data_IF_149807930371
#
_entry.id   IF_149807930371
#
_cell.length_a   1.000
_cell.length_b   1.000
_cell.length_c   1.000
_cell.angle_alpha   90.00
_cell.angle_beta   90.00
_cell.angle_gamma   90.00
#
_symmetry.space_group_name_H-M   'P 1'
#
loop_
_entity.id
_entity.type
_entity.pdbx_description
1 polymer ?
#
# COMPACT_ATOMS: atom_id res chain seq x y z
N UNK A 1 -36.67 -8.17 -6.19
CA UNK A 1 -35.50 -8.26 -5.51
C UNK A 1 -34.52 -8.48 -7.33
N UNK A 2 -34.09 -8.05 -7.79
CA UNK A 2 -32.71 -8.19 -8.75
C UNK A 2 -31.79 -9.21 -8.11
N UNK A 3 -31.84 -10.76 -8.75
CA UNK A 3 -30.64 -11.45 -8.52
C UNK A 3 -29.62 -10.89 -8.85
N UNK A 4 -28.27 -10.63 -7.84
CA UNK A 4 -27.16 -10.36 -7.91
C UNK A 4 -26.52 -11.05 -8.97
N UNK A 5 -25.93 -11.62 -10.19
CA UNK A 5 -25.60 -12.24 -11.00
C UNK A 5 -24.50 -12.83 -10.11
N UNK A 6 -24.43 -14.40 -10.44
CA UNK A 6 -23.86 -14.93 -9.64
C UNK A 6 -22.05 -14.48 -9.86
N UNK A 7 -21.33 -14.03 -9.13
CA UNK A 7 -19.72 -14.13 -9.30
C UNK A 7 -19.24 -14.86 -10.22
N UNK A 8 -18.61 -14.97 -11.00
CA UNK A 8 -17.89 -16.15 -11.72
C UNK A 8 -16.60 -16.55 -10.82
N UNK A 9 -16.71 -17.87 -10.53
CA UNK A 9 -15.18 -18.39 -9.44
C UNK A 9 -14.03 -17.80 -10.27
N UNK A 10 -12.95 -17.06 -9.86
CA UNK A 10 -11.65 -16.72 -10.08
C UNK A 10 -10.83 -17.52 -9.57
N UNK A 11 -9.19 -17.55 -10.19
CA UNK A 11 -8.54 -17.72 -9.22
C UNK A 11 -7.77 -17.13 -9.19
N UNK A 12 -7.10 -16.43 -7.90
CA UNK A 12 -6.59 -15.43 -7.45
C UNK A 12 -4.91 -15.75 -7.05
N UNK A 13 -4.40 -15.36 -7.60
CA UNK A 13 -2.15 -15.50 -6.91
C UNK A 13 -2.14 -14.19 -6.46
N UNK A 14 -2.33 -14.27 -5.27
CA UNK A 14 -1.22 -13.73 -4.23
C UNK A 14 0.24 -13.67 -4.35
N UNK A 15 0.92 -12.53 -4.77
CA UNK A 15 2.56 -12.69 -4.40
C UNK A 15 3.34 -11.96 -3.94
N UNK A 16 3.75 -13.33 -2.61
CA UNK A 16 4.84 -12.65 -1.13
C UNK A 16 3.83 -13.33 -0.29
N UNK A 17 4.64 -13.35 0.58
CA UNK A 17 4.01 -14.15 2.03
C UNK A 17 4.12 -13.38 3.05
N UNK A 18 4.21 -11.72 2.87
CA UNK A 18 4.71 -10.85 4.13
C UNK A 18 3.00 -10.66 4.95
N UNK A 19 3.16 -9.95 5.87
CA UNK A 19 1.39 -9.87 6.88
C UNK A 19 0.47 -9.04 6.13
N UNK A 20 1.23 -8.19 4.97
CA UNK A 20 0.15 -7.38 4.12
C UNK A 20 -0.57 -8.44 2.92
N UNK A 21 0.37 -9.71 2.51
CA UNK A 21 -0.59 -10.66 2.00
C UNK A 21 -1.31 -11.87 2.91
N UNK A 22 -0.60 -11.90 4.22
CA UNK A 22 -1.68 -12.75 4.84
C UNK A 22 -2.89 -12.10 5.27
N UNK A 23 -3.12 -10.46 5.15
CA UNK A 23 -4.38 -9.80 5.34
C UNK A 23 -5.33 -9.98 4.38
N UNK A 24 -4.82 -10.14 3.28
CA UNK A 24 -5.29 -10.53 1.71
C UNK A 24 -6.06 -11.18 1.26
N UNK A 25 -4.91 -12.45 1.97
CA UNK A 25 -5.23 -13.94 1.72
C UNK A 25 -6.60 -14.01 2.82
N UNK A 26 -6.50 -13.61 3.87
CA UNK A 26 -7.68 -13.74 5.14
C UNK A 26 -8.78 -12.97 4.75
N UNK A 27 -8.88 -12.23 4.07
CA UNK A 27 -10.21 -11.00 3.36
C UNK A 27 -10.50 -12.20 2.26
N UNK A 28 -9.87 -12.51 1.58
CA UNK A 28 -10.41 -13.24 -0.12
C UNK A 28 -10.73 -14.88 0.20
N UNK A 29 -9.79 -15.40 1.13
CA UNK A 29 -10.50 -16.78 1.81
C UNK A 29 -12.14 -16.45 2.23
N UNK A 30 -12.52 -16.07 2.29
CA UNK A 30 -13.89 -15.43 2.90
C UNK A 30 -14.87 -15.35 2.00
N UNK A 31 -14.33 -15.58 0.58
CA UNK A 31 -14.91 -14.87 -0.94
C UNK A 31 -14.91 -16.56 -1.35
N UNK A 32 -15.49 -16.64 -2.70
CA UNK A 32 -16.04 -18.01 -3.52
C UNK A 32 -14.84 -18.09 -4.65
N UNK A 33 -13.60 -17.41 -4.25
CA UNK A 33 -12.71 -17.10 -5.29
C UNK A 33 -11.61 -18.35 -4.87
N UNK A 34 -10.84 -19.29 -5.51
CA UNK A 34 -9.68 -19.51 -5.37
C UNK A 34 -8.17 -18.94 -4.75
N UNK A 35 -7.58 -19.08 -3.96
CA UNK A 35 -6.76 -18.22 -3.53
C UNK A 35 -5.62 -18.75 -3.30
N UNK A 36 -3.93 -18.57 -4.23
CA UNK A 36 -2.82 -19.06 -4.38
C UNK A 36 -1.59 -18.44 -4.14
N UNK A 37 -1.11 -18.48 -3.13
CA UNK A 37 0.29 -17.80 -2.43
C UNK A 37 1.53 -18.18 -3.31
N UNK A 38 2.28 -16.94 -3.80
CA UNK A 38 3.42 -17.50 -4.62
C UNK A 38 4.38 -16.79 -3.58
N UNK A 39 5.27 -18.00 -2.68
CA UNK A 39 6.38 -17.50 -1.85
C UNK A 39 7.23 -18.32 -2.46
N UNK A 40 8.82 -17.90 -1.90
CA UNK A 40 9.90 -18.29 -1.71
C UNK A 40 10.51 -19.51 -0.56
N UNK A 41 9.27 -19.60 0.05
CA UNK A 41 9.72 -20.45 1.06
C UNK A 41 8.21 -21.26 1.02
N UNK A 42 8.29 -22.65 1.97
CA UNK A 42 6.92 -22.85 2.35
C UNK A 42 5.79 -22.38 3.42
N UNK A 43 5.03 -21.89 3.23
CA UNK A 43 4.27 -20.96 4.28
C UNK A 43 2.88 -21.82 4.89
N UNK A 44 3.28 -22.89 5.74
CA UNK A 44 1.76 -23.60 5.93
C UNK A 44 0.81 -23.34 6.63
N UNK A 45 1.04 -22.17 7.54
CA UNK A 45 0.51 -21.21 8.29
C UNK A 45 -1.05 -20.46 7.32
N UNK A 46 -1.12 -20.25 6.12
CA UNK A 46 -1.74 -19.66 4.86
C UNK A 46 -2.58 -21.07 4.89
N UNK A 47 -2.40 -21.99 4.50
CA UNK A 47 -3.26 -23.23 4.08
C UNK A 47 -4.02 -23.73 4.97
N UNK A 48 -3.19 -23.89 6.58
CA UNK A 48 -3.75 -24.10 7.96
C UNK A 48 -4.86 -23.07 8.18
N UNK A 49 -4.79 -21.87 7.98
CA UNK A 49 -5.65 -20.39 8.63
C UNK A 49 -6.54 -20.02 7.88
N UNK A 50 -6.37 -20.42 6.42
CA UNK A 50 -6.68 -19.46 5.18
C UNK A 50 -7.38 -20.43 4.04
N UNK A 51 -6.89 -21.88 4.66
CA UNK A 51 -7.05 -22.58 3.16
C UNK A 51 -7.04 -22.30 1.95
N UNK A 52 -5.84 -21.88 2.03
CA UNK A 52 -4.99 -20.95 0.42
C UNK A 52 -3.80 -22.25 0.01
N UNK A 53 -3.89 -22.47 -1.53
CA UNK A 53 -3.09 -23.06 -1.83
C UNK A 53 -1.06 -22.33 -1.40
N UNK A 54 -0.08 -22.69 -1.07
CA UNK A 54 1.16 -22.23 -1.24
C UNK A 54 2.13 -22.77 -2.30
N UNK A 55 2.77 -22.00 -3.67
CA UNK A 55 3.36 -22.69 -4.38
C UNK A 55 4.73 -22.19 -3.96
N UNK A 56 5.69 -22.78 -3.88
CA UNK A 56 7.07 -22.67 -3.03
C UNK A 56 7.70 -22.35 -4.97
N UNK A 57 7.82 -20.64 -5.24
CA UNK A 57 8.74 -20.66 -6.74
C UNK A 57 9.64 -19.74 -6.78
N UNK A 58 10.00 -19.79 -7.88
CA UNK A 58 12.08 -18.97 -7.63
C UNK A 58 11.14 -17.33 -8.77
N UNK A 59 11.04 -16.45 -8.24
CA UNK A 59 11.00 -14.75 -8.69
C UNK A 59 11.91 -14.87 -10.24
N UNK A 60 12.94 -15.09 -10.07
CA UNK A 60 14.31 -14.93 -10.95
C UNK A 60 14.08 -16.05 -12.28
N UNK A 61 13.25 -17.37 -12.34
CA UNK A 61 12.35 -18.46 -13.15
C UNK A 61 11.63 -17.88 -13.67
N UNK A 62 11.40 -17.53 -14.51
CA UNK A 62 10.19 -16.81 -15.83
C UNK A 62 9.42 -18.50 -16.06
N UNK A 63 9.60 -19.48 -16.11
CA UNK A 63 9.19 -20.54 -16.21
C UNK A 63 8.52 -21.16 -15.72
N UNK A 64 9.33 -21.24 -13.94
CA UNK A 64 8.42 -21.46 -12.86
C UNK A 64 6.95 -20.77 -12.74
N UNK A 65 7.87 -19.54 -13.01
CA UNK A 65 6.52 -18.43 -12.30
C UNK A 65 5.43 -18.72 -13.38
N UNK A 66 5.39 -18.65 -14.55
CA UNK A 66 4.99 -19.18 -15.57
C UNK A 66 3.95 -20.21 -15.56
N UNK A 67 4.49 -21.42 -15.28
CA UNK A 67 3.98 -22.42 -14.89
C UNK A 67 2.65 -22.41 -13.72
N UNK A 68 3.12 -22.14 -12.77
CA UNK A 68 2.26 -21.78 -11.45
C UNK A 68 1.02 -20.80 -11.52
N UNK A 69 1.18 -20.12 -12.81
CA UNK A 69 0.70 -18.69 -13.10
C UNK A 69 -0.89 -19.38 -14.21
N UNK A 70 -0.55 -20.20 -14.43
CA UNK A 70 -1.86 -21.04 -15.64
C UNK A 70 -3.11 -21.26 -14.93
N UNK A 71 -3.69 -20.47 -15.39
CA UNK A 71 -5.04 -20.78 -14.62
C UNK A 71 -5.23 -19.73 -14.38
N UNK A 72 -4.88 -18.57 -13.87
CA UNK A 72 -4.91 -17.48 -12.76
C UNK A 72 -5.48 -16.36 -13.97
N UNK A 73 -6.31 -15.62 -13.22
CA UNK A 73 -7.06 -14.55 -13.36
C UNK A 73 -6.68 -13.75 -13.00
N UNK A 74 -6.35 -13.48 -11.94
CA UNK A 74 -6.13 -11.75 -11.22
C UNK A 74 -4.57 -12.09 -10.09
N UNK A 75 -3.61 -11.77 -10.59
CA UNK A 75 -2.35 -11.48 -9.44
C UNK A 75 -2.69 -10.25 -8.86
N UNK A 76 -2.20 -10.37 -7.56
CA UNK A 76 -1.90 -9.54 -6.40
C UNK A 76 -0.86 -9.01 -5.98
N UNK A 77 0.54 -8.53 -6.68
CA UNK A 77 1.57 -8.52 -5.75
C UNK A 77 1.68 -7.53 -4.59
N UNK A 78 2.74 -8.16 -3.70
CA UNK A 78 2.92 -7.39 -2.60
C UNK A 78 4.34 -7.15 -2.43
N UNK A 79 5.29 -8.05 -3.35
CA UNK A 79 6.54 -7.84 -3.67
C UNK A 79 6.46 -6.61 -5.06
N UNK A 80 7.93 -5.97 -4.89
CA UNK A 80 9.04 -4.97 -5.35
C UNK A 80 10.02 -5.35 -6.10
N UNK A 81 10.64 -4.44 -6.75
CA UNK A 81 11.72 -4.64 -7.00
C UNK A 81 11.51 -5.44 -8.65
N UNK A 82 13.15 -6.10 -8.84
CA UNK A 82 13.16 -7.08 -10.17
C UNK A 82 12.12 -8.18 -9.63
N UNK A 83 11.60 -8.76 -8.45
CA UNK A 83 11.21 -9.83 -8.60
C UNK A 83 9.63 -9.56 -9.00
N UNK A 84 9.20 -8.47 -9.02
CA UNK A 84 7.48 -7.79 -9.55
C UNK A 84 8.14 -7.98 -11.09
N UNK A 85 9.14 -7.53 -11.54
CA UNK A 85 9.23 -7.06 -12.84
C UNK A 85 8.92 -8.54 -13.52
N UNK A 86 9.99 -9.37 -13.02
CA UNK A 86 9.76 -10.96 -13.46
C UNK A 86 8.07 -11.47 -13.38
N UNK A 87 7.07 -11.67 -12.50
CA UNK A 87 6.60 -11.64 -11.93
C UNK A 87 5.45 -11.25 -12.93
N UNK A 88 5.37 -9.88 -13.68
CA UNK A 88 4.54 -8.97 -14.75
C UNK A 88 4.79 -9.89 -15.92
N UNK A 89 6.04 -10.36 -16.69
CA UNK A 89 6.40 -10.95 -17.74
C UNK A 89 5.54 -12.63 -17.78
N UNK A 90 5.70 -12.95 -16.37
CA UNK A 90 5.85 -14.34 -16.30
C UNK A 90 3.96 -14.24 -16.31
N UNK A 91 3.11 -13.22 -15.57
CA UNK A 91 1.92 -13.13 -15.78
C UNK A 91 0.92 -13.05 -17.18
N UNK A 92 1.73 -12.24 -17.98
CA UNK A 92 1.79 -11.80 -19.47
C UNK A 92 1.83 -12.95 -19.99
N UNK A 93 3.10 -14.08 -20.08
CA UNK A 93 3.04 -15.02 -20.95
C UNK A 93 2.11 -16.43 -20.32
N UNK A 94 1.51 -15.90 -18.93
CA UNK A 94 0.31 -17.48 -18.84
C UNK A 94 -0.78 -16.83 -18.92
N UNK A 95 -0.87 -15.50 -19.92
CA UNK A 95 -2.45 -14.93 -20.02
C UNK A 95 -3.34 -14.34 -19.09
N UNK A 96 -2.69 -14.36 -17.94
CA UNK A 96 -3.28 -13.59 -16.82
C UNK A 96 -4.30 -12.12 -17.20
N UNK A 97 -5.43 -12.13 -17.10
CA UNK A 97 -6.68 -10.96 -17.83
C UNK A 97 -6.07 -10.13 -16.85
N UNK A 98 -5.86 -9.66 -15.55
CA UNK A 98 -5.31 -8.34 -14.58
C UNK A 98 -4.44 -8.38 -13.41
N UNK A 99 -3.58 -7.39 -13.44
CA UNK A 99 -2.35 -7.38 -12.26
C UNK A 99 -2.77 -6.11 -11.41
N UNK A 100 -2.59 -6.50 -10.39
CA UNK A 100 -2.52 -5.50 -9.46
C UNK A 100 -0.87 -5.73 -8.64
N UNK A 101 -0.69 -4.47 -9.29
CA UNK A 101 1.05 -4.00 -8.45
C UNK A 101 1.14 -3.80 -7.21
N UNK A 102 2.57 -3.49 -6.43
CA UNK A 102 2.29 -3.28 -4.96
C UNK A 102 2.82 -2.05 -5.05
N UNK A 103 1.67 -1.58 -5.62
CA UNK A 103 1.63 0.10 -5.31
C UNK A 103 0.08 0.16 -4.21
N UNK A 104 0.44 0.16 -2.70
CA UNK A 104 -0.82 0.24 -2.03
C UNK A 104 -0.39 1.40 -1.01
N UNK A 105 -0.38 3.10 -1.94
CA UNK A 105 0.02 3.99 -1.10
C UNK A 105 -0.76 5.26 -1.45
N UNK A 106 0.38 6.26 -2.17
CA UNK A 106 -0.33 7.35 -3.00
C UNK A 106 -0.54 7.12 -4.23
N UNK A 107 -1.19 8.33 -4.76
CA UNK A 107 -1.52 8.11 -6.45
C UNK A 107 -0.15 7.98 -7.21
N UNK A 108 0.10 6.88 -8.15
CA UNK A 108 0.79 6.91 -9.29
C UNK A 108 1.43 8.55 -10.08
N UNK A 109 0.33 8.77 -10.03
CA UNK A 109 0.07 10.36 -10.79
C UNK A 109 0.71 11.65 -9.98
N UNK A 110 1.32 11.19 -8.93
CA UNK A 110 1.81 12.33 -7.72
C UNK A 110 3.31 11.39 -7.32
N UNK A 111 3.72 10.76 -8.02
CA UNK A 111 4.99 10.05 -7.42
C UNK A 111 5.83 10.79 -8.38
N UNK A 112 7.04 11.50 -7.87
CA UNK A 112 8.68 11.61 -8.21
C UNK A 112 8.65 11.45 -9.20
N UNK A 113 9.16 12.60 -10.32
CA UNK A 113 10.02 11.98 -11.67
C UNK A 113 10.66 11.07 -11.54
N UNK A 114 11.01 9.85 -12.20
CA UNK A 114 11.67 9.16 -12.61
C UNK A 114 13.19 9.33 -11.98
N UNK A 115 13.88 8.79 -11.08
CA UNK A 115 15.31 8.88 -10.87
C UNK A 115 15.45 10.07 -9.61
N UNK A 116 14.16 10.82 -9.23
CA UNK A 116 14.34 11.47 -8.43
C UNK A 116 13.60 10.92 -6.96
N UNK A 117 12.39 9.61 -7.27
CA UNK A 117 12.18 8.76 -5.85
C UNK A 117 13.17 7.71 -5.32
N UNK A 118 13.36 8.17 -4.21
CA UNK A 118 14.32 7.39 -3.19
C UNK A 118 13.32 6.20 -3.38
N UNK A 119 12.64 6.02 -2.92
CA UNK A 119 11.38 5.24 -2.56
C UNK A 119 10.43 4.17 -4.04
N UNK A 120 11.05 4.54 -5.06
CA UNK A 120 10.74 3.80 -5.88
C UNK A 120 10.78 2.51 -6.37
N UNK A 121 11.90 2.02 -6.10
CA UNK A 121 12.23 0.51 -6.30
C UNK A 121 11.08 -0.91 -7.00
N UNK A 122 11.62 0.13 -8.28
CA UNK A 122 11.22 0.06 -9.78
C UNK A 122 9.87 -0.15 -10.13
N UNK A 123 9.13 0.23 -9.25
CA UNK A 123 7.55 0.97 -9.39
C UNK A 123 7.47 1.83 -10.11
N UNK A 124 8.12 2.31 -11.03
CA UNK A 124 7.93 3.45 -12.08
C UNK A 124 8.09 2.37 -13.24
N UNK A 125 9.58 1.25 -13.14
CA UNK A 125 9.38 0.62 -13.97
C UNK A 125 8.27 -0.51 -14.57
N UNK A 126 7.61 -0.75 -13.42
CA UNK A 126 6.89 -1.74 -12.80
C UNK A 126 5.47 -1.51 -13.83
N UNK A 127 5.43 -0.19 -13.16
CA UNK A 127 3.94 0.73 -14.16
C UNK A 127 4.42 0.71 -15.81
N UNK A 128 5.04 1.32 -16.15
CA UNK A 128 5.49 1.11 -17.40
C UNK A 128 5.38 -0.03 -18.54
N UNK A 129 5.76 -1.10 -17.66
CA UNK A 129 5.88 -2.44 -18.04
C UNK A 129 4.36 -2.66 -18.43
N UNK A 130 3.36 -2.76 -17.25
CA UNK A 130 1.95 -3.19 -17.23
C UNK A 130 1.35 -1.88 -18.43
N UNK A 131 1.58 -0.60 -17.95
CA UNK A 131 0.96 -0.09 -19.34
C UNK A 131 1.40 -0.63 -20.87
N UNK A 132 2.39 -0.80 -21.06
CA UNK A 132 2.81 -1.50 -22.03
C UNK A 132 2.06 -2.93 -22.46
N UNK A 133 2.07 -3.58 -21.23
CA UNK A 133 1.24 -4.96 -21.67
C UNK A 133 -0.04 -4.40 -21.76
N UNK A 134 -0.69 -3.87 -21.01
CA UNK A 134 -2.07 -3.12 -21.67
C UNK A 134 -2.86 -2.55 -22.55
N UNK A 135 -1.93 -2.62 -23.41
CA UNK A 135 -2.09 -1.60 -25.09
C UNK A 135 -1.29 -2.76 -25.81
N UNK A 136 -0.91 -3.98 -25.55
CA UNK A 136 -0.69 -5.01 -26.53
C UNK A 136 -2.20 -5.00 -27.30
N UNK A 137 -1.77 -5.22 -28.83
CA UNK A 137 -3.11 -5.95 -29.45
C UNK A 137 -3.21 -7.39 -29.42
N UNK A 138 -1.79 -8.26 -29.02
CA UNK A 138 -2.37 -9.41 -28.64
C UNK A 138 -2.01 -9.83 -27.20
N UNK A 139 -3.22 -10.59 -27.03
CA UNK A 139 -3.73 -10.52 -25.38
C UNK A 139 -3.46 -9.32 -24.34
N UNK A 140 -3.92 -8.57 -24.29
CA UNK A 140 -3.50 -7.14 -23.52
C UNK A 140 -4.14 -7.59 -22.24
N UNK A 141 -2.84 -7.58 -20.75
CA UNK A 141 -2.98 -8.07 -19.35
C UNK A 141 -3.61 -6.30 -18.86
N UNK A 142 -4.75 -6.79 -18.19
CA UNK A 142 -5.13 -4.93 -17.66
C UNK A 142 -4.07 -5.39 -16.66
N UNK A 143 -4.23 -4.10 -15.74
CA UNK A 143 -4.00 -3.73 -14.17
C UNK A 143 -4.80 -2.42 -14.00
N UNK A 144 -4.51 -2.64 -12.36
CA UNK A 144 -5.32 -1.66 -11.63
C UNK A 144 -4.47 -1.60 -10.62
N UNK A 145 -4.26 0.11 -10.00
CA UNK A 145 -3.74 0.07 -9.01
C UNK A 145 -4.45 0.54 -7.82
N UNK A 146 -4.47 0.18 -6.36
CA UNK A 146 -5.09 0.89 -5.80
C UNK A 146 -4.26 1.97 -4.08
N UNK A 147 -4.86 3.14 -4.76
CA UNK A 147 -4.32 4.05 -3.96
C UNK A 147 -4.71 4.01 -2.63
N UNK A 148 -4.63 3.85 -1.46
CA UNK A 148 -4.77 4.22 0.21
C UNK A 148 -4.46 5.64 0.21
N UNK A 149 -3.45 5.66 0.31
CA UNK A 149 -2.76 6.98 0.91
C UNK A 149 -1.62 6.10 2.48
N UNK A 150 -1.59 6.89 2.91
CA UNK A 150 -0.85 6.19 4.24
C UNK A 150 -1.41 5.34 4.95
N UNK A 151 -0.92 4.12 5.53
CA UNK A 151 -1.67 2.88 6.31
C UNK A 151 -1.29 3.66 7.54
N UNK A 152 -2.82 3.50 8.61
CA UNK A 152 -2.85 3.54 9.83
C UNK A 152 -1.68 3.10 10.91
N UNK A 153 -1.04 2.01 10.63
CA UNK A 153 -0.42 0.98 11.46
C UNK A 153 1.12 1.98 11.19
N UNK A 154 1.22 2.65 10.44
CA UNK A 154 2.51 3.22 10.87
C UNK A 154 2.89 4.06 12.16
N UNK A 155 1.47 5.02 12.38
CA UNK A 155 1.19 5.27 14.14
C UNK A 155 0.78 4.21 15.08
N UNK A 156 1.00 2.76 14.89
CA UNK A 156 0.68 1.93 15.60
C UNK A 156 2.22 1.87 16.55
N UNK A 157 1.55 1.13 17.55
CA UNK A 157 3.58 -0.14 18.99
C UNK A 157 3.84 -0.58 18.24
N UNK A 158 4.99 -0.29 17.46
CA UNK A 158 5.85 -1.21 16.81
C UNK A 158 5.64 -0.59 15.35
N UNK A 159 4.99 0.42 15.02
CA UNK A 159 4.89 0.49 13.82
C UNK A 159 4.01 -0.34 12.29
N UNK A 160 4.75 -0.55 11.47
CA UNK A 160 3.97 -1.76 10.49
C UNK A 160 5.26 -2.39 10.52
N UNK A 161 5.89 -3.27 11.23
CA UNK A 161 7.23 -4.08 11.72
C UNK A 161 6.10 -5.11 12.64
N UNK A 162 5.46 -4.60 13.70
CA UNK A 162 4.82 -5.20 14.46
C UNK A 162 3.56 -5.92 13.39
N UNK A 163 3.01 -5.77 12.34
CA UNK A 163 2.51 -6.39 11.48
C UNK A 163 3.24 -7.61 10.44
N UNK A 164 4.44 -7.58 10.54
CA UNK A 164 5.38 -7.94 9.25
C UNK A 164 5.73 -7.26 8.27
N UNK A 165 5.32 -5.96 8.32
CA UNK A 165 5.21 -5.21 7.12
C UNK A 165 6.37 -4.01 6.73
N UNK A 166 6.79 -3.39 6.04
CA UNK A 166 7.52 -2.21 5.95
C UNK A 166 8.71 -2.15 5.31
N UNK A 167 9.47 -3.55 6.00
CA UNK A 167 11.04 -4.09 6.18
C UNK A 167 11.98 -3.49 5.15
N UNK A 168 11.48 -3.98 3.50
CA UNK A 168 11.94 -3.70 2.65
C UNK A 168 12.23 -1.70 1.97
N UNK A 169 11.41 -1.33 2.87
CA UNK A 169 10.95 0.24 2.73
C UNK A 169 11.99 1.07 3.72
N UNK A 170 12.89 0.49 4.64
CA UNK A 170 12.89 1.21 5.90
C UNK A 170 11.70 1.95 6.70
N UNK A 171 10.38 1.47 6.61
CA UNK A 171 9.53 2.12 7.21
C UNK A 171 9.18 1.00 8.00
N UNK A 172 9.54 0.18 8.69
CA UNK A 172 8.88 -0.90 9.75
C UNK A 172 8.26 -0.47 11.43
N UNK A 173 9.58 1.15 11.35
CA UNK A 173 9.56 0.73 13.18
C UNK A 173 8.22 2.30 13.22
N UNK A 174 8.17 2.19 14.65
CA UNK A 174 7.20 3.57 14.96
C UNK A 174 8.35 4.61 14.64
N UNK A 175 7.51 5.42 14.47
CA UNK A 175 7.96 6.78 14.50
C UNK A 175 9.17 6.95 13.17
N UNK A 176 8.80 6.01 12.13
CA UNK A 176 9.69 6.44 10.74
C UNK A 176 9.02 6.88 9.97
N UNK A 177 7.31 7.47 10.18
CA UNK A 177 6.89 8.58 9.28
C UNK A 177 6.54 9.58 10.23
N UNK A 178 6.89 10.66 10.49
CA UNK A 178 6.87 12.08 10.78
C UNK A 178 6.54 11.93 12.58
N UNK A 179 5.36 10.87 13.00
CA UNK A 179 4.98 10.97 14.53
C UNK A 179 5.26 9.61 14.84
N UNK A 180 6.18 9.79 16.07
CA UNK A 180 6.50 8.64 17.09
C UNK A 180 5.11 8.56 18.18
N UNK A 181 4.16 8.09 18.16
CA UNK A 181 2.65 8.04 19.10
C UNK A 181 3.25 7.55 20.00
N UNK A 182 4.56 6.72 20.61
CA UNK A 182 4.88 6.20 21.62
C UNK A 182 5.95 6.89 22.71
N UNK A 183 6.71 7.44 21.74
CA UNK A 183 7.35 8.69 22.58
C UNK A 183 7.07 9.92 22.60
N UNK A 184 6.00 10.40 22.13
CA UNK A 184 5.05 12.07 21.97
C UNK A 184 6.25 12.57 21.29
N UNK A 185 7.23 12.58 19.77
CA UNK A 185 7.55 13.62 19.16
C UNK A 185 7.41 12.93 17.80
N UNK A 186 6.76 14.34 17.09
CA UNK A 186 6.66 14.67 16.18
C UNK A 186 7.68 15.81 15.21
N UNK A 187 7.74 15.22 13.86
CA UNK A 187 8.59 16.40 12.84
C UNK A 187 7.32 16.60 11.86
N UNK A 188 6.86 17.51 11.55
CA UNK A 188 5.84 17.37 10.12
C UNK A 188 5.91 19.03 9.59
N UNK A 189 5.57 18.67 8.65
CA UNK A 189 5.76 19.92 7.29
C UNK A 189 4.41 20.47 7.72
N UNK A 190 4.79 22.09 7.54
CA UNK A 190 3.51 23.13 7.72
C UNK A 190 2.96 23.07 6.97
N UNK A 191 3.74 23.54 5.35
CA UNK A 191 2.66 23.75 4.30
C UNK A 191 3.89 23.24 3.09
N UNK A 192 2.44 22.85 1.88
CA UNK A 192 3.47 22.72 1.02
C UNK A 192 4.05 24.04 0.10
N UNK A 193 4.65 23.84 -1.15
CA UNK A 193 6.13 24.74 -1.62
C UNK A 193 5.08 25.92 -2.15
N UNK A 194 3.54 25.86 -2.19
CA UNK A 194 2.47 27.44 -2.70
C UNK A 194 2.53 28.28 -1.45
N UNK A 195 2.70 27.68 0.18
CA UNK A 195 2.28 28.06 1.50
C UNK A 195 0.80 27.68 1.94
N UNK A 196 0.68 26.74 0.88
CA UNK A 196 -0.81 25.73 1.87
C UNK A 196 -1.03 24.75 2.46
N UNK A 197 -1.84 24.88 3.39
CA UNK A 197 -2.03 23.46 4.55
C UNK A 197 -2.05 22.13 3.55
N UNK A 198 -1.46 21.38 4.25
CA UNK A 198 -1.06 20.13 3.58
C UNK A 198 -2.18 19.20 4.50
N UNK A 199 -2.71 18.16 2.92
CA UNK A 199 -3.58 16.99 3.90
C UNK A 199 -3.09 15.60 3.39
N UNK A 200 -3.41 15.01 3.98
CA UNK A 200 -2.96 13.62 3.92
C UNK A 200 -4.15 12.06 3.85
N UNK A 201 -4.09 11.36 2.80
CA UNK A 201 -4.85 10.62 3.09
C UNK A 201 -4.76 9.20 3.50
N UNK A 202 -5.32 8.61 4.58
CA UNK A 202 -4.65 7.55 5.49
C UNK A 202 -6.09 6.50 5.42
N UNK A 203 -6.01 5.56 5.68
CA UNK A 203 -6.51 4.02 5.37
C UNK A 203 -6.18 3.31 6.47
N UNK A 204 -6.44 2.17 7.41
CA UNK A 204 -6.26 1.16 8.17
C UNK A 204 -5.75 -0.18 6.70
N UNK A 205 -4.74 -0.75 6.96
CA UNK A 205 -4.65 -1.62 6.62
C UNK A 205 -5.60 -2.66 6.46
N UNK A 206 -6.30 -2.65 7.51
CA UNK A 206 -7.04 -3.67 7.31
C UNK A 206 -8.91 -3.66 6.57
N UNK A 207 -8.96 -2.40 6.71
CA UNK A 207 -9.82 -1.76 5.48
C UNK A 207 -9.14 -1.81 4.40
N UNK A 208 -8.13 -1.26 3.99
CA UNK A 208 -7.33 -1.66 2.35
C UNK A 208 -7.95 -2.79 1.85
N UNK A 209 -7.60 -4.11 2.82
CA UNK A 209 -8.07 -5.51 2.20
C UNK A 209 -9.47 -5.79 2.46
N UNK A 210 -9.87 -5.14 3.11
CA UNK A 210 -11.68 -5.60 2.96
C UNK A 210 -12.35 -4.82 1.21
N UNK A 211 -11.61 -3.39 1.02
CA UNK A 211 -11.92 -2.60 0.04
C UNK A 211 -11.32 -3.58 -1.46
N UNK A 212 -10.32 -4.18 -0.86
CA UNK A 212 -9.75 -4.91 -2.05
C UNK A 212 -10.67 -6.24 -2.50
N UNK A 213 -10.96 -6.80 -1.46
CA UNK A 213 -11.57 -7.79 -1.51
C UNK A 213 -13.01 -7.51 -2.01
N UNK A 214 -13.60 -6.64 -1.83
CA UNK A 214 -14.98 -5.98 -2.24
C UNK A 214 -14.96 -5.60 -3.95
N UNK A 215 -13.71 -5.46 -4.11
CA UNK A 215 -13.47 -4.73 -5.21
C UNK A 215 -13.41 -6.17 -6.40
N UNK A 216 -12.57 -7.03 -6.02
CA UNK A 216 -13.13 -8.53 -6.14
C UNK A 216 -14.23 -8.81 -6.64
N UNK A 217 -14.84 -8.73 -5.82
CA UNK A 217 -16.48 -8.89 -5.61
C UNK A 217 -17.32 -8.10 -7.03
N UNK A 218 -17.24 -7.04 -7.16
CA UNK A 218 -17.49 -6.72 -8.31
C UNK A 218 -16.67 -7.02 -10.06
N UNK A 219 -16.04 -8.14 -9.31
CA UNK A 219 -15.58 -8.26 -11.13
C UNK A 219 -14.43 -7.47 -11.68
N UNK A 220 -13.59 -8.29 -12.09
CA UNK A 220 -12.55 -7.66 -12.46
C UNK A 220 -12.41 -7.24 -13.91
N UNK A 221 -13.71 -7.41 -14.69
CA UNK A 221 -13.56 -6.95 -15.87
C UNK A 221 -13.54 -6.04 -16.40
N UNK A 222 -13.79 -5.01 -15.77
CA UNK A 222 -14.42 -3.38 -15.48
C UNK A 222 -13.57 -2.30 -14.82
N UNK A 223 -12.64 -2.92 -13.89
CA UNK A 223 -11.64 -2.45 -12.97
C UNK A 223 -11.36 -1.11 -13.63
N UNK A 224 -11.23 0.14 -13.21
CA UNK A 224 -10.01 1.57 -13.59
C UNK A 224 -9.15 1.52 -13.59
N UNK A 225 -8.00 1.92 -14.17
CA UNK A 225 -6.98 2.13 -13.92
C UNK A 225 -6.50 2.30 -12.69
N UNK A 226 -7.01 2.67 -11.68
CA UNK A 226 -6.74 2.87 -10.75
C UNK A 226 -8.13 3.00 -9.43
N UNK A 227 -8.39 2.50 -8.48
CA UNK A 227 -9.17 2.40 -7.43
C UNK A 227 -8.37 3.31 -5.82
N UNK A 228 -9.33 4.76 -5.75
CA UNK A 228 -9.04 5.17 -4.37
C UNK A 228 -9.54 4.83 -3.37
N UNK A 229 -9.24 4.62 -2.25
CA UNK A 229 -9.81 4.50 -1.46
C UNK A 229 -9.36 5.38 0.21
N UNK A 230 -10.03 5.59 0.72
CA UNK A 230 -9.99 6.32 2.19
C UNK A 230 -10.63 6.12 3.23
N UNK A 231 -9.85 5.98 4.68
CA UNK A 231 -10.64 5.97 5.99
C UNK A 231 -10.78 7.53 6.78
N UNK A 232 -9.54 8.01 6.00
CA UNK A 232 -9.54 9.36 6.72
C UNK A 232 -8.56 10.85 5.56
N UNK A 233 -9.10 11.72 5.28
CA UNK A 233 -7.86 12.58 4.96
C UNK A 233 -7.84 14.30 5.88
N UNK A 234 -6.88 14.45 6.64
CA UNK A 234 -6.97 15.51 7.99
C UNK A 234 -5.07 15.69 7.17
N UNK A 235 -4.82 16.99 8.45
CA UNK A 235 -4.24 17.33 7.97
C UNK A 235 -2.74 17.02 9.25
N UNK A 236 -1.00 17.07 8.98
CA UNK A 236 0.14 16.56 9.51
C UNK A 236 -0.55 17.05 11.49
N UNK A 237 -0.91 18.27 11.27
CA UNK A 237 -1.07 18.90 12.96
C UNK A 237 -2.38 18.24 13.36
N UNK A 238 -3.52 18.10 12.76
CA UNK A 238 -4.26 16.98 13.25
C UNK A 238 -4.44 15.92 13.68
N UNK A 239 -3.43 15.21 12.70
CA UNK A 239 -2.65 14.08 13.15
C UNK A 239 -2.05 14.10 14.55
N UNK A 240 -1.36 14.53 14.74
CA UNK A 240 -0.67 15.13 16.02
C UNK A 240 -1.47 15.25 17.00
N UNK A 241 -2.16 16.13 16.51
CA UNK A 241 -3.34 16.97 17.69
C UNK A 241 -4.09 15.78 17.94
N UNK A 242 -4.51 14.60 17.22
CA UNK A 242 -4.95 13.26 17.76
C UNK A 242 -4.39 12.35 18.47
N UNK A 243 -3.16 12.16 18.13
CA UNK A 243 -2.30 11.46 18.91
C UNK A 243 -2.00 12.00 20.45
N UNK A 244 -1.94 13.30 20.70
CA UNK A 244 -1.46 14.29 21.98
C UNK A 244 -2.68 13.65 22.87
N UNK A 245 -4.23 13.80 21.93
CA UNK A 245 -5.70 13.88 22.49
C UNK A 245 -5.73 12.57 23.26
N UNK A 246 -4.99 11.57 22.40
CA UNK A 246 -5.42 9.66 23.13
C UNK A 246 -4.83 9.42 23.86
N UNK A 247 -3.54 10.03 23.98
CA UNK A 247 -2.55 9.73 24.34
C UNK A 247 -2.67 10.27 25.64
N UNK A 248 -3.13 11.62 26.08
CA UNK A 248 -3.20 12.76 26.99
C UNK A 248 -1.78 12.86 27.69
N UNK A 249 -0.89 13.14 26.42
CA UNK A 249 0.23 13.27 27.11
C UNK A 249 0.89 14.56 25.61
N UNK A 250 1.43 15.58 26.02
CA UNK A 250 2.06 16.74 25.32
C UNK A 250 3.55 15.99 24.46
N UNK A 251 3.19 16.76 23.09
CA UNK A 251 4.23 16.14 22.35
C UNK A 251 5.11 17.13 21.91
N UNK A 252 6.42 16.59 21.58
CA UNK A 252 7.45 17.82 21.42
C UNK A 252 7.84 17.70 19.87
N UNK A 253 7.03 18.70 19.37
CA UNK A 253 6.60 18.85 17.74
C UNK A 253 7.92 19.60 16.75
N UNK A 254 8.65 19.14 16.10
CA UNK A 254 9.19 20.10 15.34
C UNK A 254 8.32 20.56 14.00
N UNK A 255 7.77 21.41 13.52
CA UNK A 255 7.33 22.10 12.79
C UNK A 255 8.86 22.53 11.53
N UNK A 256 8.30 22.09 10.41
CA UNK A 256 9.48 22.42 9.13
C UNK A 256 8.54 23.39 8.36
N UNK A 257 9.20 24.41 7.68
CA UNK A 257 8.14 25.14 7.01
C UNK A 257 9.05 24.61 5.36
N UNK A 258 8.63 24.54 4.37
CA UNK A 258 8.90 23.82 2.65
C UNK A 258 10.15 23.79 2.90
N UNK A 259 11.01 24.92 2.66
CA UNK A 259 12.27 25.87 2.43
C UNK A 259 13.32 24.79 3.06
N UNK A 260 12.56 24.74 4.74
CA UNK A 260 13.58 24.03 5.56
C UNK A 260 13.79 22.19 5.28
N UNK A 261 12.44 22.16 4.98
CA UNK A 261 12.46 20.67 4.40
C UNK A 261 13.51 20.25 3.23
N UNK A 262 13.60 20.76 2.10
CA UNK A 262 14.33 21.00 1.24
C UNK A 262 15.73 20.84 1.32
N UNK A 263 16.23 22.00 2.37
CA UNK A 263 17.50 22.64 2.82
C UNK A 263 18.34 21.17 3.99
N UNK A 264 17.11 20.69 4.30
CA UNK A 264 17.31 19.20 5.25
C UNK A 264 17.93 17.99 4.36
N UNK A 265 17.00 17.60 3.56
CA UNK A 265 17.10 16.78 2.35
C UNK A 265 18.61 16.92 1.90
N UNK A 266 19.06 18.12 1.02
CA UNK A 266 20.19 18.70 1.04
C UNK A 266 21.27 18.63 1.68
N UNK A 267 20.85 18.70 2.66
CA UNK A 267 22.22 18.70 3.81
C UNK A 267 22.40 17.37 4.16
N UNK A 268 21.58 16.54 4.27
CA UNK A 268 21.27 14.71 5.08
C UNK A 268 22.02 14.02 3.97
N UNK A 269 21.93 14.51 2.72
CA UNK A 269 22.23 13.58 1.69
C UNK A 269 24.12 14.02 1.26
N UNK A 270 24.45 15.45 1.31
CA UNK A 270 25.87 16.08 1.44
C UNK A 270 26.64 15.05 2.67
N UNK A 271 26.11 14.87 3.75
CA UNK A 271 26.53 14.17 5.08
C UNK A 271 26.48 13.06 5.30
N UNK A 272 26.21 12.11 4.17
CA UNK A 272 25.67 11.00 4.08
C UNK A 272 24.63 10.29 5.36
N UNK A 273 23.87 11.13 5.88
CA UNK A 273 22.98 10.46 7.13
C UNK A 273 21.81 9.91 6.19
N UNK A 274 21.93 8.85 5.74
CA UNK A 274 21.02 8.20 4.70
C UNK A 274 19.44 8.17 5.95
N UNK A 275 19.33 7.84 6.87
CA UNK A 275 18.09 7.81 7.59
C UNK A 275 17.62 9.13 7.80
N UNK A 276 18.22 10.15 7.94
CA UNK A 276 17.60 11.35 8.41
C UNK A 276 17.36 11.70 7.13
N UNK A 277 18.07 11.36 5.91
CA UNK A 277 17.84 11.95 4.75
C UNK A 277 16.76 11.20 4.04
N UNK A 278 16.10 10.38 4.57
CA UNK A 278 14.73 9.30 3.92
C UNK A 278 13.80 10.19 4.90
N UNK A 279 13.89 10.18 6.07
CA UNK A 279 13.15 10.70 7.16
C UNK A 279 12.63 12.21 6.08
N UNK A 280 13.24 13.37 5.62
CA UNK A 280 13.07 14.23 5.26
C UNK A 280 12.64 14.15 3.58
N UNK A 281 13.03 13.41 2.53
CA UNK A 281 12.61 13.14 2.00
C UNK A 281 11.30 12.12 2.10
N UNK A 282 10.35 11.58 3.30
CA UNK A 282 9.21 11.73 3.19
C UNK A 282 8.29 12.75 3.58
N UNK A 283 9.05 13.75 4.59
CA UNK A 283 8.52 15.15 4.74
C UNK A 283 8.19 15.68 3.56
N UNK A 284 9.15 16.00 2.78
CA UNK A 284 9.23 16.76 1.28
C UNK A 284 8.01 15.57 0.42
N UNK A 285 7.98 14.75 0.51
CA UNK A 285 6.95 14.19 -0.57
C UNK A 285 5.63 14.14 0.22
N UNK A 286 5.16 14.34 1.76
CA UNK A 286 4.03 14.37 2.09
C UNK A 286 3.51 16.13 1.67
N UNK A 287 4.59 17.15 1.86
CA UNK A 287 4.33 18.28 1.58
C UNK A 287 4.02 18.49 -0.02
N UNK A 288 5.41 18.36 -0.74
CA UNK A 288 4.18 17.37 -2.11
C UNK A 288 3.35 16.93 -2.87
N UNK A 289 2.34 17.08 -2.12
CA UNK A 289 0.81 15.75 -1.90
C UNK A 289 1.17 14.01 -2.75
N UNK A 290 2.61 14.10 -2.41
CA UNK A 290 2.04 12.25 -3.03
C UNK A 290 1.33 11.44 -2.11
N UNK A 291 0.60 12.24 -1.34
CA UNK A 291 -0.34 11.07 -0.59
C UNK A 291 -1.64 11.77 -0.15
N UNK A 292 -2.00 12.75 -1.21
CA UNK A 292 -2.74 13.67 -1.25
C UNK A 292 -4.18 13.33 -2.34
N UNK A 293 -5.31 13.11 -2.63
CA UNK A 293 -6.35 12.74 -3.22
C UNK A 293 -7.80 13.37 -2.45
N UNK A 294 -8.61 13.53 -3.52
CA UNK A 294 -10.08 14.24 -3.00
C UNK A 294 -10.99 13.09 -3.13
N UNK A 295 -11.10 12.39 -4.32
CA UNK A 295 -11.88 11.19 -4.89
C UNK A 295 -11.82 9.79 -3.97
N UNK A 296 -12.59 9.42 -3.70
CA UNK A 296 -12.16 7.88 -3.49
C UNK A 296 -13.47 7.07 -4.20
N UNK A 297 -13.33 7.08 -5.29
CA UNK A 297 -13.98 5.91 -6.05
C UNK A 297 -14.35 4.89 -5.67
N UNK A 298 -14.03 3.91 -4.66
CA UNK A 298 -13.49 2.76 -4.11
C UNK A 298 -14.74 2.67 -3.36
N UNK A 299 -14.88 3.93 -1.99
CA UNK A 299 -15.90 4.22 -0.78
C UNK A 299 -17.10 4.16 -1.84
N UNK A 300 -17.29 4.66 -2.63
CA UNK A 300 -18.55 5.21 -3.48
C UNK A 300 -18.88 4.03 -4.45
N UNK A 301 -18.59 2.82 -4.60
CA UNK A 301 -18.46 1.73 -5.19
C UNK A 301 -18.68 0.32 -4.51
N UNK A 302 -18.59 0.08 -3.31
CA UNK A 302 -18.25 -0.70 -3.16
C UNK A 302 -18.85 -0.17 -0.96
N UNK A 303 -19.76 -1.85 -0.46
CA UNK A 303 -20.47 -1.46 1.08
C UNK A 303 -19.12 -1.79 1.77
N UNK A 304 -17.97 -0.75 2.03
CA UNK A 304 -16.98 -0.90 3.03
C UNK A 304 -16.89 0.62 3.39
N UNK A 305 -17.39 0.30 5.27
CA UNK A 305 -17.45 1.78 6.24
C UNK A 305 -16.03 1.63 6.85
N UNK A 306 -15.06 2.41 6.43
CA UNK A 306 -14.06 2.23 6.79
C UNK A 306 -14.09 2.88 8.21
N UNK A 307 -13.01 2.35 9.08
CA UNK A 307 -12.58 2.89 10.47
C UNK A 307 -11.87 4.60 10.70
N UNK A 308 -12.41 5.54 11.01
CA UNK A 308 -12.24 6.92 11.01
C UNK A 308 -10.83 7.17 12.00
N UNK A 309 -9.44 7.84 11.50
CA UNK A 309 -8.77 7.62 12.11
C UNK A 309 -8.36 7.70 13.52
N UNK A 310 -9.14 9.13 14.16
CA UNK A 310 -9.40 9.07 15.55
C UNK A 310 -9.65 7.75 16.43
N UNK A 311 -10.49 7.04 15.53
CA UNK A 311 -11.57 6.16 16.38
C UNK A 311 -10.14 4.86 16.14
N UNK A 312 -10.09 4.76 15.60
CA UNK A 312 -8.45 3.65 15.25
C UNK A 312 -7.44 3.99 16.12
N UNK A 313 -7.09 5.15 16.21
CA UNK A 313 -6.12 5.33 17.34
C UNK A 313 -6.69 5.13 18.78
N UNK A 314 -7.30 5.69 19.18
CA UNK A 314 -8.35 5.01 20.39
C UNK A 314 -8.88 3.68 20.80
N UNK A 315 -8.63 2.89 19.38
CA UNK A 315 -8.62 1.37 20.18
C UNK A 315 -7.07 0.82 19.98
N UNK A 316 -5.76 1.32 19.37
CA UNK A 316 -4.87 0.84 19.81
C UNK A 316 -3.86 1.63 20.75
N UNK A 317 -4.09 2.50 21.15
CA UNK A 317 -3.71 3.64 21.71
C UNK A 317 -4.21 4.01 23.64
N UNK A 318 -5.55 3.63 23.33
CA UNK A 318 -6.49 4.36 24.58
C UNK A 318 -6.54 3.45 25.87
N UNK A 319 -6.63 3.56 26.89
CA UNK A 319 -6.61 2.75 28.00
C UNK A 319 -7.35 1.38 27.18
N UNK A 320 -6.78 0.11 27.75
CA UNK A 320 -7.25 -0.95 27.74
C UNK A 320 -8.59 -1.31 28.30
N UNK A 321 -9.33 -1.18 28.09
CA UNK A 321 -11.09 -1.39 28.14
C UNK A 321 -11.02 -2.74 29.28
#
# INVERSE_FOLDING_TARGET
>A
MARKPAVEMMRIAIAGAGGFAALLASELSRTAHAVLILSRMPHPEFEESYDCQVAVVDYHNLENLQYFLQGVDLVISTISGAEQLNLIDAARRARVHTFVPSEFEGSPSHRPTLGNDPFDNDSSAALGQLRHWSNSRNYPMRYTVFTCGIFYERFAPGGLGAYNMGRSWRLSNQGDYMINVGLGTAEIPETNSQGRSIQITLTSVFDVVRFVAAAVDLGIQNWPREFKMRGARITPQRIQQFCSEVRQMEFNVVSRPYADVVAWVDYYRQHNNEERWYAMQHLLQTADGRYTFGDANLNDLVDVEPMGFRQWLSHTWGPAQ
#
